data_IF_116655211528
#
_entry.id   IF_116655211528
#
_cell.length_a   1.000
_cell.length_b   1.000
_cell.length_c   1.000
_cell.angle_alpha   90.00
_cell.angle_beta   90.00
_cell.angle_gamma   90.00
#
_symmetry.space_group_name_H-M   'P 1'
#
loop_
_entity.id
_entity.type
_entity.pdbx_description
1 polymer ?
#
# COMPACT_ATOMS: atom_id res chain seq x y z
N UNK A 1 17.31 6.06 14.43
CA UNK A 1 16.00 6.28 14.39
C UNK A 1 15.35 5.39 13.18
N UNK A 2 13.90 5.30 13.51
CA UNK A 2 13.27 4.48 11.90
C UNK A 2 13.05 5.86 10.63
N UNK A 3 13.35 5.41 9.97
CA UNK A 3 13.19 6.27 8.84
C UNK A 3 11.66 6.13 8.56
N UNK A 4 11.05 6.73 7.60
CA UNK A 4 9.49 6.78 7.02
C UNK A 4 9.52 5.99 6.05
N UNK A 5 10.64 5.81 5.37
CA UNK A 5 10.89 4.82 4.14
C UNK A 5 11.30 3.41 4.93
N UNK A 6 12.08 2.88 5.43
CA UNK A 6 12.11 2.15 6.28
C UNK A 6 10.37 1.52 6.64
N UNK A 7 9.35 1.78 7.32
CA UNK A 7 8.40 1.68 7.69
C UNK A 7 7.53 1.25 6.68
N UNK A 8 7.27 2.20 5.49
CA UNK A 8 6.75 1.87 4.29
C UNK A 8 6.91 0.56 3.75
N UNK A 9 8.67 0.53 3.64
CA UNK A 9 9.55 -0.69 3.03
C UNK A 9 8.85 -1.93 3.90
N UNK A 10 8.48 -1.86 5.37
CA UNK A 10 8.35 -2.89 6.56
C UNK A 10 6.50 -3.37 5.95
N UNK A 11 5.70 -1.89 5.63
CA UNK A 11 3.83 -2.29 5.36
C UNK A 11 3.98 -3.08 3.68
N UNK A 12 4.93 -3.12 3.15
CA UNK A 12 4.99 -3.51 1.74
C UNK A 12 5.15 -4.67 1.45
N UNK A 13 6.57 -5.42 2.37
CA UNK A 13 6.92 -6.84 2.78
C UNK A 13 5.37 -7.63 3.74
N UNK A 14 5.06 -6.71 4.65
CA UNK A 14 4.24 -7.16 4.93
C UNK A 14 2.93 -7.41 4.43
N UNK A 15 2.10 -6.64 3.53
CA UNK A 15 1.04 -6.85 2.69
C UNK A 15 1.23 -7.10 1.34
N UNK A 16 2.34 -7.08 0.62
CA UNK A 16 1.93 -7.75 -0.41
C UNK A 16 3.48 -8.76 -0.48
N UNK A 17 4.06 -8.67 0.09
CA UNK A 17 5.24 -9.88 0.26
C UNK A 17 6.74 -9.59 -1.05
N UNK A 18 6.78 -7.90 -0.80
CA UNK A 18 7.76 -7.37 -2.08
C UNK A 18 7.97 -6.16 -1.40
N UNK A 19 8.94 -6.22 -1.51
CA UNK A 19 9.42 -4.14 -2.08
C UNK A 19 9.16 -3.37 -2.45
N UNK A 20 8.93 -1.94 -1.96
CA UNK A 20 7.74 -1.59 -2.90
C UNK A 20 8.88 -0.75 -4.05
N UNK A 21 8.55 -0.46 -4.90
CA UNK A 21 8.99 0.21 -6.47
C UNK A 21 9.45 1.82 -6.05
N UNK A 22 9.85 2.76 -6.55
CA UNK A 22 10.61 3.95 -6.34
C UNK A 22 9.46 4.85 -6.07
N UNK A 23 8.23 4.72 -7.21
CA UNK A 23 6.74 5.48 -6.96
C UNK A 23 6.12 5.12 -5.97
N UNK A 24 6.22 3.77 -5.64
CA UNK A 24 5.55 3.86 -4.30
C UNK A 24 5.91 4.16 -2.86
N UNK A 25 7.31 3.83 -2.99
CA UNK A 25 7.96 4.21 -1.71
C UNK A 25 7.97 5.79 -1.09
N UNK A 26 7.53 6.57 -2.49
CA UNK A 26 7.79 7.77 -2.21
C UNK A 26 6.52 8.50 -2.17
N UNK A 27 5.41 8.25 -3.14
CA UNK A 27 4.11 8.82 -2.41
C UNK A 27 3.86 7.69 -0.65
N UNK A 28 4.10 7.15 -0.36
CA UNK A 28 3.73 6.39 0.39
C UNK A 28 4.50 7.68 2.06
N UNK A 29 5.68 7.48 1.90
CA UNK A 29 6.93 7.90 2.51
C UNK A 29 6.66 9.26 2.75
N UNK A 30 5.82 10.05 1.71
CA UNK A 30 5.37 11.49 1.85
C UNK A 30 4.04 11.36 2.70
N UNK A 31 2.99 10.63 2.52
CA UNK A 31 2.08 10.65 3.57
C UNK A 31 2.11 10.10 4.51
N UNK A 32 2.98 9.50 4.64
CA UNK A 32 3.66 9.28 5.95
C UNK A 32 3.76 10.78 6.94
N UNK A 33 4.69 11.02 6.12
CA UNK A 33 5.20 12.34 6.86
C UNK A 33 4.23 13.31 7.01
N UNK A 34 3.15 13.60 6.02
CA UNK A 34 1.81 14.08 6.17
C UNK A 34 1.40 13.87 7.18
N UNK A 35 0.48 12.92 7.51
CA UNK A 35 -0.33 12.64 8.13
C UNK A 35 0.39 11.91 9.57
N UNK A 36 1.44 11.47 9.60
CA UNK A 36 2.20 10.73 10.87
C UNK A 36 1.59 9.71 11.37
N UNK A 37 0.27 8.89 10.31
CA UNK A 37 -0.15 7.67 10.77
C UNK A 37 -0.01 6.21 10.01
N UNK A 38 0.52 5.64 10.31
CA UNK A 38 0.93 4.34 10.11
C UNK A 38 -0.44 3.58 9.77
N UNK A 39 -1.50 3.65 10.50
CA UNK A 39 -3.18 3.45 10.41
C UNK A 39 -3.40 3.84 9.00
N UNK A 40 -3.41 5.12 8.92
CA UNK A 40 -4.13 5.89 7.70
C UNK A 40 -3.31 5.29 6.49
N UNK A 41 -2.13 4.94 6.42
CA UNK A 41 -0.90 4.03 5.27
C UNK A 41 -1.82 2.72 5.23
N UNK A 42 -2.04 2.16 6.09
CA UNK A 42 -2.89 0.38 5.95
C UNK A 42 -3.74 0.48 5.47
N UNK A 43 -5.00 1.80 5.72
CA UNK A 43 -6.22 1.69 5.39
C UNK A 43 -5.95 2.00 3.88
N UNK A 44 -5.45 3.01 3.44
CA UNK A 44 -4.65 3.16 1.98
C UNK A 44 -4.41 1.89 1.08
N UNK A 45 -3.30 1.25 1.55
CA UNK A 45 -2.78 -0.06 1.14
C UNK A 45 -4.69 -1.35 1.17
N UNK A 46 -5.46 -1.36 1.97
CA UNK A 46 -6.06 -2.17 1.95
C UNK A 46 -6.96 -1.78 0.76
N UNK A 47 -7.48 -0.06 1.13
CA UNK A 47 -8.72 0.11 -0.33
C UNK A 47 -7.59 0.25 -1.85
N UNK A 48 -6.48 0.01 -2.04
CA UNK A 48 -5.78 -0.06 -3.26
C UNK A 48 -6.31 -1.29 -4.35
N UNK A 49 -5.87 -0.70 -5.37
CA UNK A 49 -6.17 -1.67 -6.39
C UNK A 49 -5.42 -3.01 -6.61
N UNK A 50 -3.79 -2.24 -5.91
CA UNK A 50 -2.62 -3.45 -5.42
C UNK A 50 -3.31 -4.70 -4.54
N UNK A 51 -4.03 -4.32 -3.76
CA UNK A 51 -4.70 -4.95 -2.48
C UNK A 51 -5.96 -5.91 -3.04
N UNK A 52 -6.61 -5.21 -3.61
CA UNK A 52 -8.00 -6.01 -4.45
C UNK A 52 -7.52 -6.94 -5.06
N UNK A 53 -6.43 -6.51 -6.51
CA UNK A 53 -5.94 -7.58 -7.25
C UNK A 53 -5.18 -8.58 -6.78
N UNK A 54 -4.44 -8.42 -5.63
CA UNK A 54 -3.81 -9.58 -4.84
C UNK A 54 -4.51 -10.90 -3.74
N UNK A 55 -5.88 -10.19 -3.47
CA UNK A 55 -6.45 -10.59 -2.46
C UNK A 55 -8.00 -11.03 -2.52
N UNK A 56 -8.33 -10.34 -3.42
CA UNK A 56 -9.61 -10.37 -3.63
C UNK A 56 -10.14 -11.09 -4.91
N UNK A 57 -11.39 -12.48 -5.06
CA UNK A 57 -11.23 -12.86 -6.03
C UNK A 57 -11.90 -12.35 -7.57
N UNK A 58 -11.16 -13.05 -8.43
CA UNK A 58 -11.45 -12.29 -9.77
C UNK A 58 -13.33 -12.00 -10.32
N UNK A 59 -13.70 -12.66 -9.31
CA UNK A 59 -15.32 -12.93 -9.19
C UNK A 59 -15.82 -11.96 -8.33
N UNK A 60 -15.33 -11.11 -7.59
CA UNK A 60 -15.50 -10.43 -6.70
C UNK A 60 -15.39 -9.06 -7.38
N UNK A 61 -14.60 -9.13 -8.35
CA UNK A 61 -14.51 -7.57 -9.23
C UNK A 61 -15.66 -7.61 -10.24
N UNK A 62 -16.43 -6.54 -9.87
CA UNK A 62 -17.70 -6.37 -10.98
C UNK A 62 -17.29 -6.88 -12.35
N UNK A 63 -17.83 -6.94 -13.20
CA UNK A 63 -17.82 -7.32 -14.35
C UNK A 63 -17.14 -5.65 -14.83
N UNK A 64 -15.91 -5.95 -15.57
CA UNK A 64 -15.13 -4.86 -16.48
C UNK A 64 -16.09 -4.07 -17.01
N UNK A 65 -15.95 -2.78 -16.22
CA UNK A 65 -15.99 -1.48 -16.72
C UNK A 65 -15.29 -1.22 -17.98
N UNK A 66 -15.60 -1.38 -19.71
CA UNK A 66 -14.95 -1.12 -20.99
C UNK A 66 -15.08 0.44 -20.74
#
# INVERSE_FOLDING_TARGET
>A
MMTTETIVTELYLAFFGRVPDAGGLAYYSEQLKITGSIEQIVQSFLHSEEFRGRYLPVSELGPDHD
#
